data_IF_604564539006
#
_entry.id   IF_604564539006
#
_cell.length_a   1.000
_cell.length_b   1.000
_cell.length_c   1.000
_cell.angle_alpha   90.00
_cell.angle_beta   90.00
_cell.angle_gamma   90.00
#
_symmetry.space_group_name_H-M   'P 1'
#
loop_
_entity.id
_entity.type
_entity.pdbx_description
1 polymer ?
#
# COMPACT_ATOMS: atom_id res chain seq x y z
N UNK A 1 18.50 6.48 18.73
CA UNK A 1 18.25 5.66 17.97
C UNK A 1 19.55 5.53 16.82
N UNK A 2 20.00 4.24 16.63
CA UNK A 2 21.18 3.94 15.47
C UNK A 2 20.41 4.05 14.60
N UNK A 3 21.71 3.82 13.38
CA UNK A 3 21.46 4.41 12.23
C UNK A 3 20.22 3.06 11.51
N UNK A 4 20.83 1.86 11.91
CA UNK A 4 19.51 0.90 11.18
C UNK A 4 17.97 1.12 11.46
N UNK A 5 18.08 1.52 13.24
CA UNK A 5 16.61 1.42 13.76
C UNK A 5 15.82 2.96 12.16
N UNK A 6 16.75 4.16 12.47
CA UNK A 6 16.17 5.09 11.67
C UNK A 6 16.00 4.52 9.85
N UNK A 7 16.43 3.75 9.22
CA UNK A 7 16.34 3.36 8.18
C UNK A 7 15.33 2.12 8.02
N UNK A 8 14.84 1.95 9.15
CA UNK A 8 13.82 1.21 9.37
C UNK A 8 12.50 1.80 9.16
N UNK A 9 12.57 3.08 10.53
CA UNK A 9 10.68 4.24 9.94
C UNK A 9 11.19 5.17 9.40
N UNK A 10 12.27 4.87 8.27
CA UNK A 10 11.96 5.89 7.32
C UNK A 10 11.57 4.82 6.27
N UNK A 11 11.71 3.86 5.85
CA UNK A 11 10.76 2.88 4.89
C UNK A 11 9.60 2.05 5.13
N UNK A 12 9.16 2.20 6.83
CA UNK A 12 8.38 1.98 7.20
C UNK A 12 6.64 3.49 7.07
N UNK A 13 7.60 4.01 6.94
CA UNK A 13 7.14 5.72 6.66
C UNK A 13 6.66 5.86 5.22
N UNK A 14 7.55 5.14 4.68
CA UNK A 14 7.67 5.39 2.94
C UNK A 14 6.35 4.31 2.60
N UNK A 15 6.73 3.22 3.15
CA UNK A 15 5.49 2.51 2.87
C UNK A 15 3.81 2.43 3.29
N UNK A 16 3.92 3.68 4.81
CA UNK A 16 2.65 3.77 5.22
C UNK A 16 1.86 4.85 4.09
N UNK A 17 3.15 5.87 3.22
CA UNK A 17 2.44 7.00 2.36
C UNK A 17 2.26 6.05 1.30
N UNK A 18 2.57 5.29 0.90
CA UNK A 18 2.01 4.63 -0.56
C UNK A 18 0.68 3.68 0.20
N UNK A 19 0.82 2.86 0.99
CA UNK A 19 -0.95 2.17 1.70
C UNK A 19 -1.57 3.17 1.52
N UNK A 20 -1.17 4.48 2.24
CA UNK A 20 -2.47 5.50 2.28
C UNK A 20 -2.77 6.15 0.69
N UNK A 21 -1.82 6.32 -0.18
CA UNK A 21 -1.54 6.40 -2.02
C UNK A 21 -2.95 5.17 -2.59
N UNK A 22 -2.54 4.19 -2.03
CA UNK A 22 -3.33 3.01 -2.61
C UNK A 22 -4.85 2.87 -2.66
N UNK A 23 -5.08 3.41 -0.80
CA UNK A 23 -6.37 3.41 -0.63
C UNK A 23 -6.99 4.41 -1.69
N UNK A 24 -6.64 5.69 -1.92
CA UNK A 24 -6.96 6.64 -3.00
C UNK A 24 -6.93 6.67 -4.12
N UNK A 25 -6.38 5.78 -4.64
CA UNK A 25 -6.28 5.42 -6.04
C UNK A 25 -7.40 5.17 -7.14
N UNK A 26 -7.88 3.61 -6.92
CA UNK A 26 -9.31 3.74 -7.13
C UNK A 26 -10.35 4.52 -7.22
N UNK A 27 -10.82 4.88 -6.39
CA UNK A 27 -11.63 5.87 -5.99
C UNK A 27 -11.18 7.62 -6.62
N UNK A 28 -9.95 8.05 -7.07
CA UNK A 28 -9.42 9.43 -7.55
C UNK A 28 -9.86 8.91 -9.02
N UNK A 29 -9.74 7.90 -9.69
CA UNK A 29 -9.84 7.27 -10.88
C UNK A 29 -11.33 7.03 -11.26
N UNK A 30 -12.34 6.80 -10.50
CA UNK A 30 -13.42 6.28 -10.97
C UNK A 30 -14.02 7.18 -12.14
N UNK A 31 -14.22 8.22 -12.10
CA UNK A 31 -14.91 9.27 -13.16
C UNK A 31 -14.11 8.92 -14.54
N UNK A 32 -12.70 8.52 -14.43
CA UNK A 32 -11.67 8.83 -15.81
C UNK A 32 -12.22 6.87 -16.28
N UNK A 33 -12.03 5.83 -15.54
CA UNK A 33 -12.15 4.75 -15.81
C UNK A 33 -13.60 4.43 -16.41
N UNK A 34 -14.68 5.27 -15.67
CA UNK A 34 -15.94 5.05 -16.25
C UNK A 34 -15.93 5.82 -17.61
N UNK A 35 -15.23 6.65 -18.18
CA UNK A 35 -15.33 7.61 -19.31
C UNK A 35 -14.56 7.06 -20.07
N UNK A 36 -13.02 6.66 -19.60
CA UNK A 36 -12.17 6.32 -21.17
C UNK A 36 -12.85 4.50 -21.38
N UNK A 37 -13.28 3.83 -20.26
CA UNK A 37 -13.64 1.99 -20.42
C UNK A 37 -15.20 2.00 -20.51
N UNK A 38 -15.63 2.84 -20.60
CA UNK A 38 -17.17 2.72 -20.22
C UNK A 38 -17.39 1.51 -18.97
N UNK A 39 -16.48 1.31 -17.86
CA UNK A 39 -16.68 0.75 -16.93
C UNK A 39 -17.91 1.58 -16.08
N UNK A 40 -18.59 0.73 -15.47
CA UNK A 40 -20.45 0.84 -14.56
C UNK A 40 -19.66 1.01 -13.31
N UNK A 41 -20.66 2.40 -12.59
CA UNK A 41 -20.13 2.73 -11.21
C UNK A 41 -20.39 1.89 -10.38
N UNK A 42 -21.28 0.35 -10.60
CA UNK A 42 -21.53 -0.56 -10.01
C UNK A 42 -20.17 -1.77 -9.57
N UNK A 43 -19.32 -1.83 -10.92
CA UNK A 43 -17.84 -2.50 -11.09
C UNK A 43 -17.49 -1.52 -10.46
N UNK A 44 -16.64 -0.62 -10.87
CA UNK A 44 -16.19 0.75 -10.12
C UNK A 44 -16.15 0.39 -8.30
N UNK A 45 -17.84 0.76 -8.04
CA UNK A 45 -17.73 -0.02 -6.78
C UNK A 45 -17.24 -1.41 -6.14
N UNK A 46 -17.89 -2.03 -6.60
CA UNK A 46 -17.47 -3.81 -6.36
C UNK A 46 -15.82 -4.17 -6.44
N UNK A 47 -14.96 -3.14 -7.13
CA UNK A 47 -13.81 -3.08 -7.24
C UNK A 47 -13.53 -2.55 -5.63
N UNK A 48 -13.43 -1.72 -4.55
CA UNK A 48 -13.39 -1.04 -3.98
C UNK A 48 -13.87 -2.54 -2.96
N UNK A 49 -15.04 -2.82 -2.92
CA UNK A 49 -15.21 -3.96 -2.36
C UNK A 49 -14.35 -4.84 -1.63
N UNK A 50 -13.61 -5.62 -3.10
CA UNK A 50 -12.65 -6.54 -3.36
C UNK A 50 -11.93 -5.85 -2.55
N UNK A 51 -10.89 -5.31 -2.84
CA UNK A 51 -10.06 -4.41 -1.81
C UNK A 51 -10.06 -4.42 -0.77
N UNK A 52 -11.15 -4.30 -0.16
CA UNK A 52 -11.61 -4.23 1.42
C UNK A 52 -11.67 -5.66 1.92
N UNK A 53 -12.24 -6.55 1.18
CA UNK A 53 -12.41 -8.17 1.62
C UNK A 53 -11.16 -8.52 1.68
N UNK A 54 -10.26 -8.27 0.57
CA UNK A 54 -9.37 -8.81 0.04
C UNK A 54 -8.26 -8.39 1.96
N UNK A 55 -8.26 -7.31 2.03
CA UNK A 55 -7.42 -6.56 3.07
C UNK A 55 -7.88 -7.53 4.34
N UNK A 56 -9.19 -7.60 4.63
CA UNK A 56 -9.58 -7.67 5.75
C UNK A 56 -9.03 -9.11 5.93
N UNK A 57 -9.17 -10.37 4.57
CA UNK A 57 -8.90 -11.47 5.08
C UNK A 57 -7.35 -11.73 5.35
N UNK A 58 -6.62 -10.86 4.48
CA UNK A 58 -5.24 -10.96 5.34
C UNK A 58 -5.06 -10.29 6.54
N UNK A 59 -5.64 -9.43 7.28
CA UNK A 59 -6.13 -9.19 8.53
C UNK A 59 -6.21 -10.21 9.63
N UNK A 60 -7.27 -11.44 9.07
CA UNK A 60 -7.59 -12.34 9.59
C UNK A 60 -6.62 -13.55 9.69
N UNK A 61 -6.19 -14.06 8.68
CA UNK A 61 -4.99 -14.73 8.52
C UNK A 61 -4.10 -14.14 9.31
N UNK A 62 -3.58 -13.04 9.91
CA UNK A 62 -2.46 -12.96 10.32
C UNK A 62 -2.64 -13.02 11.48
N UNK A 63 -4.30 -12.49 12.21
CA UNK A 63 -4.70 -12.49 13.88
C UNK A 63 -4.81 -14.22 14.03
N UNK A 64 -5.31 -14.96 13.40
CA UNK A 64 -5.28 -16.45 13.95
C UNK A 64 -3.65 -17.26 13.60
N UNK A 65 -2.89 -16.63 12.48
CA UNK A 65 -2.17 -17.74 12.16
C UNK A 65 -0.35 -16.74 11.85
N UNK A 66 -0.39 -15.50 12.70
CA UNK A 66 0.67 -14.74 12.20
C UNK A 66 2.00 -15.83 13.13
N UNK A 67 2.08 -17.00 13.94
CA UNK A 67 3.27 -17.42 14.49
C UNK A 67 3.65 -18.59 13.33
N UNK A 68 2.75 -18.78 12.60
CA UNK A 68 3.20 -19.62 11.29
C UNK A 68 3.96 -18.62 10.47
N UNK A 69 3.82 -17.69 10.43
CA UNK A 69 4.67 -16.99 8.87
C UNK A 69 6.12 -16.29 9.23
N UNK A 70 6.99 -16.38 8.55
CA UNK A 70 8.48 -15.71 8.70
C UNK A 70 7.70 -14.18 8.32
N UNK A 71 7.69 -13.49 9.95
CA UNK A 71 8.00 -11.68 9.66
C UNK A 71 8.67 -11.26 8.67
N UNK A 72 9.92 -11.36 8.78
CA UNK A 72 11.12 -10.34 8.11
C UNK A 72 10.55 -10.87 6.69
N UNK A 73 10.35 -11.68 6.11
CA UNK A 73 9.93 -11.85 4.59
C UNK A 73 8.10 -11.32 4.44
N UNK A 74 7.54 -11.31 5.13
CA UNK A 74 6.13 -10.65 4.83
C UNK A 74 6.35 -9.29 4.87
N UNK A 75 7.11 -8.17 5.83
CA UNK A 75 7.99 -7.01 5.86
C UNK A 75 8.73 -6.68 4.48
N UNK A 76 9.14 -7.83 3.77
CA UNK A 76 9.46 -7.31 2.20
C UNK A 76 8.61 -7.66 1.29
N UNK A 77 8.11 -8.28 1.72
CA UNK A 77 6.83 -8.39 0.42
C UNK A 77 5.53 -7.34 0.57
N UNK A 78 5.19 -6.95 1.18
CA UNK A 78 4.52 -5.30 1.18
C UNK A 78 4.72 -4.92 0.18
N UNK A 79 6.19 -4.33 0.23
CA UNK A 79 6.20 -3.21 -0.74
C UNK A 79 6.45 -4.01 -2.11
N UNK A 80 7.09 -5.61 -2.38
CA UNK A 80 7.31 -5.94 -3.51
C UNK A 80 5.40 -5.77 -4.31
N UNK A 81 4.84 -6.72 -3.34
CA UNK A 81 3.05 -6.60 -4.19
C UNK A 81 2.85 -5.17 -4.33
N UNK A 82 3.39 -4.45 -3.49
CA UNK A 82 2.54 -2.52 -4.21
C UNK A 82 3.17 -2.47 -5.15
N UNK A 83 4.44 -3.09 -5.81
CA UNK A 83 5.51 -2.33 -7.03
C UNK A 83 4.43 -3.39 -7.95
N UNK A 84 4.05 -4.61 -7.65
CA UNK A 84 3.67 -5.50 -9.02
C UNK A 84 2.33 -4.99 -8.89
N UNK A 85 1.45 -4.84 -7.44
CA UNK A 85 -0.34 -4.11 -8.10
C UNK A 85 -0.25 -3.07 -8.68
N UNK A 86 0.89 -1.97 -8.19
CA UNK A 86 0.37 -0.80 -8.91
C UNK A 86 1.28 -0.89 -10.64
N UNK A 87 2.38 -1.59 -11.03
CA UNK A 87 2.86 -1.75 -12.70
C UNK A 87 1.37 -2.43 -13.32
N UNK A 88 1.05 -3.55 -12.74
CA UNK A 88 -0.28 -4.10 -13.13
C UNK A 88 -1.40 -2.74 -13.00
N UNK A 89 -1.62 -2.24 -12.28
CA UNK A 89 -2.47 -1.05 -12.79
C UNK A 89 -2.50 0.00 -13.73
N UNK A 90 -1.27 0.26 -13.24
CA UNK A 90 -0.97 1.12 -14.75
C UNK A 90 -1.00 0.60 -16.01
N UNK A 91 -0.53 -0.75 -16.24
CA UNK A 91 -0.41 -1.73 -17.86
C UNK A 91 -1.61 -2.04 -18.13
N UNK A 92 -2.72 -1.94 -17.49
CA UNK A 92 -3.83 -2.76 -17.61
C UNK A 92 -4.26 -2.49 -18.91
N UNK A 93 -4.45 -1.27 -19.52
CA UNK A 93 -5.26 -0.39 -20.20
C UNK A 93 -4.59 -1.05 -21.59
N UNK A 94 -3.07 -1.40 -21.78
CA UNK A 94 -2.34 -1.54 -22.54
C UNK A 94 -2.27 -3.18 -22.85
N UNK A 95 -2.18 -3.90 -21.96
CA UNK A 95 -1.98 -5.73 -22.05
C UNK A 95 -3.33 -6.25 -22.35
N UNK A 96 -4.71 -5.53 -21.59
CA UNK A 96 -5.75 -6.01 -21.77
C UNK A 96 -6.61 -5.16 -22.91
N UNK A 97 -6.93 -4.59 -23.38
CA UNK A 97 -7.91 -3.64 -24.34
C UNK A 97 -8.95 -4.58 -24.59
N UNK A 98 -10.26 -3.70 -24.19
CA UNK A 98 -11.84 -4.07 -23.72
C UNK A 98 -12.07 -5.13 -22.69
N UNK A 99 -10.91 -5.56 -21.99
CA UNK A 99 -10.69 -6.18 -21.09
C UNK A 99 -10.12 -5.38 -19.71
N UNK A 100 -10.60 -4.53 -19.29
CA UNK A 100 -9.47 -3.89 -19.14
C UNK A 100 -9.83 -3.86 -17.33
N UNK A 101 -11.11 -4.02 -16.88
CA UNK A 101 -11.55 -4.47 -15.67
C UNK A 101 -11.35 -5.44 -15.11
N UNK A 102 -10.94 -6.61 -15.58
CA UNK A 102 -10.43 -7.85 -15.02
C UNK A 102 -8.81 -7.63 -14.70
N UNK A 103 -7.80 -6.81 -15.32
CA UNK A 103 -7.04 -6.56 -14.98
C UNK A 103 -6.62 -5.36 -13.71
N UNK A 104 -7.71 -4.72 -13.97
CA UNK A 104 -8.00 -3.40 -12.35
C UNK A 104 -8.36 -4.59 -11.39
N UNK A 105 -8.98 -5.10 -11.36
CA UNK A 105 -9.45 -6.53 -10.34
C UNK A 105 -8.22 -7.44 -9.82
N UNK A 106 -7.56 -7.42 -10.60
CA UNK A 106 -6.34 -8.41 -10.47
C UNK A 106 -5.21 -7.37 -9.65
N UNK A 107 -4.98 -6.20 -10.44
CA UNK A 107 -4.13 -5.36 -9.77
C UNK A 107 -4.45 -4.87 -8.06
N UNK A 108 -5.92 -4.78 -8.39
CA UNK A 108 -6.15 -4.42 -6.59
C UNK A 108 -6.29 -5.57 -5.78
N UNK A 109 -6.32 -6.58 -6.16
CA UNK A 109 -6.09 -7.85 -5.40
C UNK A 109 -4.33 -7.71 -4.96
N UNK A 110 -3.29 -7.47 -5.67
CA UNK A 110 -1.95 -7.64 -4.90
C UNK A 110 -1.87 -6.26 -4.42
N UNK A 111 -2.19 -4.97 -4.90
CA UNK A 111 -2.48 -4.10 -3.88
C UNK A 111 -2.88 -4.22 -2.57
N UNK A 112 -4.36 -4.70 -2.71
CA UNK A 112 -4.60 -4.88 -1.42
C UNK A 112 -4.03 -6.03 0.23
N UNK A 113 -3.46 -7.10 -0.82
CA UNK A 113 -2.60 -8.03 -0.33
C UNK A 113 -1.59 -6.85 0.92
N UNK A 114 -1.23 -5.81 -0.25
CA UNK A 114 0.01 -5.33 0.47
C UNK A 114 -0.14 -4.41 1.38
N UNK A 115 -1.53 -4.05 1.17
CA UNK A 115 -1.80 -3.04 2.21
C UNK A 115 -2.54 -3.62 3.53
N UNK A 116 -3.03 -5.06 3.74
CA UNK A 116 -3.56 -5.65 4.75
C UNK A 116 -2.15 -6.37 5.81
N UNK A 117 -0.82 -6.46 4.80
CA UNK A 117 0.29 -7.10 5.36
C UNK A 117 0.86 -5.55 6.19
N UNK A 118 0.74 -4.17 5.19
CA UNK A 118 1.31 -3.12 6.00
C UNK A 118 0.60 -2.32 7.43
N UNK A 119 -1.13 -2.89 7.05
CA UNK A 119 -1.68 -2.33 8.48
C UNK A 119 -1.62 -3.31 9.90
N UNK A 120 -1.32 -4.92 9.26
CA UNK A 120 -0.85 -5.75 10.89
C UNK A 120 0.38 -5.47 11.17
N UNK A 121 1.50 -5.19 10.40
CA UNK A 121 2.90 -5.21 10.56
C UNK A 121 3.92 -4.20 10.62
N UNK A 122 3.21 -3.06 10.12
CA UNK A 122 3.83 -1.51 10.66
C UNK A 122 4.06 -1.18 11.85
N UNK A 123 2.82 -1.45 12.76
CA UNK A 123 3.11 -0.76 13.89
C UNK A 123 3.72 -1.53 14.68
N UNK A 124 3.21 -2.80 14.75
CA UNK A 124 4.29 -3.97 15.71
C UNK A 124 5.97 -3.71 15.14
N UNK A 125 6.07 -3.93 14.03
CA UNK A 125 7.65 -3.26 13.31
C UNK A 125 8.49 -2.39 14.16
N UNK A 126 7.30 -0.80 14.12
CA UNK A 126 8.30 0.24 14.95
C UNK A 126 8.22 0.57 16.46
N UNK A 127 7.04 -0.30 16.50
CA UNK A 127 7.49 -0.34 18.65
C UNK A 127 8.16 -1.38 18.66
N UNK A 128 8.74 -2.27 18.05
CA UNK A 128 9.91 -3.38 18.31
C UNK A 128 11.52 -2.29 18.30
N UNK A 129 11.40 -1.50 17.87
CA UNK A 129 12.70 -0.60 17.86
C UNK A 129 13.16 0.30 18.88
N UNK A 130 14.15 0.16 19.10
CA UNK A 130 14.63 0.62 20.22
C UNK A 130 14.47 2.42 20.42
N UNK A 131 13.34 2.55 20.95
CA UNK A 131 12.99 3.82 21.72
C UNK A 131 12.71 4.29 22.54
N UNK A 132 12.76 5.44 23.21
CA UNK A 132 12.67 5.92 24.46
C UNK A 132 10.87 5.95 24.79
N UNK A 133 9.79 6.23 23.90
CA UNK A 133 9.09 6.32 23.62
C UNK A 133 8.06 5.45 22.37
N UNK A 134 7.87 4.05 22.05
CA UNK A 134 7.76 3.40 21.15
C UNK A 134 6.22 3.99 20.46
N UNK A 135 5.36 4.20 21.63
CA UNK A 135 3.90 4.78 21.19
C UNK A 135 3.84 6.12 20.83
N UNK A 136 4.57 6.92 20.64
CA UNK A 136 4.92 8.09 20.25
C UNK A 136 5.52 7.74 18.79
N UNK A 137 6.36 7.12 18.59
CA UNK A 137 6.56 6.68 17.02
C UNK A 137 5.53 5.93 16.46
N UNK A 138 4.45 4.98 16.87
CA UNK A 138 3.56 3.93 16.33
C UNK A 138 2.13 5.72 16.02
N UNK A 139 2.28 6.50 17.24
CA UNK A 139 1.43 7.52 16.79
C UNK A 139 1.60 8.68 15.61
N UNK A 140 3.12 9.01 15.25
CA UNK A 140 3.25 9.43 13.98
C UNK A 140 3.38 8.58 12.74
N UNK A 141 3.31 6.98 12.87
CA UNK A 141 3.02 6.41 11.58
C UNK A 141 1.79 6.84 10.96
N UNK A 142 0.74 6.63 11.79
CA UNK A 142 -0.57 6.94 11.69
C UNK A 142 -0.57 8.44 11.28
N UNK A 143 0.31 9.77 11.61
CA UNK A 143 0.28 10.53 11.51
C UNK A 143 0.55 10.59 10.01
N UNK A 144 1.71 9.87 9.66
CA UNK A 144 2.20 9.97 8.26
C UNK A 144 1.38 9.52 7.35
N UNK A 145 0.64 8.52 7.43
CA UNK A 145 -0.99 7.66 7.00
C UNK A 145 -1.54 8.81 6.71
N UNK A 146 -2.26 10.08 7.42
CA UNK A 146 -3.04 10.54 7.15
C UNK A 146 -2.47 11.69 6.26
N UNK A 147 -1.46 12.08 6.28
CA UNK A 147 -0.53 13.15 5.46
C UNK A 147 -0.68 12.57 4.19
N UNK A 148 -0.53 11.40 3.90
CA UNK A 148 0.12 10.75 2.81
C UNK A 148 -1.22 10.81 1.68
N UNK A 149 -2.45 10.84 2.87
CA UNK A 149 -4.06 11.22 2.13
C UNK A 149 -3.77 12.64 1.72
N UNK A 150 -3.60 13.40 2.15
CA UNK A 150 -4.25 14.57 1.78
C UNK A 150 -2.97 14.94 0.30
N UNK A 151 -1.75 14.60 0.90
CA UNK A 151 -0.86 14.82 -0.44
C UNK A 151 -0.87 13.89 -1.06
N UNK A 152 -1.21 12.61 -1.21
CA UNK A 152 -1.80 11.98 -2.83
C UNK A 152 -2.92 12.79 -3.19
N UNK A 153 -3.99 12.99 -2.71
CA UNK A 153 -5.07 13.84 -3.41
C UNK A 153 -4.82 15.16 -3.85
N UNK A 154 -3.77 15.91 -2.88
CA UNK A 154 -3.44 17.27 -4.19
C UNK A 154 -2.13 16.73 -5.37
N UNK A 155 -1.25 15.63 -5.08
CA UNK A 155 -0.12 15.40 -6.37
C UNK A 155 -1.43 14.84 -7.34
N UNK A 156 -2.41 14.20 -7.14
CA UNK A 156 -3.00 13.59 -8.24
C UNK A 156 -4.22 14.99 -8.93
N UNK A 157 -4.37 15.47 -8.05
CA UNK A 157 -5.19 16.63 -8.61
C UNK A 157 -4.14 17.46 -9.59
N UNK A 158 -3.18 17.78 -9.12
CA UNK A 158 -2.20 19.17 -9.51
C UNK A 158 -1.70 18.10 -11.15
N UNK A 159 -1.23 16.91 -11.08
CA UNK A 159 -1.21 15.94 -12.23
C UNK A 159 -1.98 16.13 -13.06
N UNK A 160 -3.57 15.66 -12.72
CA UNK A 160 -4.74 15.41 -13.70
C UNK A 160 -4.72 17.11 -14.47
N UNK A 161 -4.18 17.77 -13.59
CA UNK A 161 -4.89 19.35 -14.21
C UNK A 161 -3.78 19.97 -15.44
N UNK A 162 -2.68 19.15 -15.12
CA UNK A 162 -1.44 20.00 -15.68
C UNK A 162 -1.49 18.80 -16.92
N UNK A 163 -1.37 17.27 -17.30
CA UNK A 163 -1.19 16.62 -17.58
C UNK A 163 -2.68 16.01 -18.69
N UNK A 164 -4.00 16.12 -18.13
CA UNK A 164 -4.95 15.58 -18.25
C UNK A 164 -5.31 14.16 -18.25
N UNK A 165 -6.45 13.89 -17.59
CA UNK A 165 -6.91 12.63 -17.57
C UNK A 165 -6.26 11.17 -18.50
N UNK A 166 -5.99 11.60 -19.22
CA UNK A 166 -5.65 10.43 -20.37
C UNK A 166 -4.19 10.19 -19.90
N UNK A 167 -3.50 10.86 -19.53
CA UNK A 167 -2.61 10.13 -18.73
C UNK A 167 -2.19 9.73 -17.77
N UNK A 168 -3.23 9.31 -16.81
CA UNK A 168 -3.39 8.65 -15.42
C UNK A 168 -2.15 7.44 -15.19
N UNK A 169 -2.51 6.74 -16.21
CA UNK A 169 -1.02 5.69 -15.90
C UNK A 169 0.13 6.23 -15.72
N UNK A 170 0.57 6.91 -16.08
CA UNK A 170 1.98 7.96 -15.88
C UNK A 170 2.01 8.39 -14.61
N UNK A 171 1.04 8.54 -13.48
CA UNK A 171 0.79 8.94 -12.35
C UNK A 171 1.05 8.04 -11.78
N UNK A 172 0.34 6.32 -12.02
CA UNK A 172 0.52 4.87 -10.97
C UNK A 172 1.81 4.78 -10.83
N UNK A 173 2.58 5.13 -12.22
CA UNK A 173 4.24 4.72 -12.28
C UNK A 173 5.22 5.77 -11.46
N UNK A 174 4.48 6.94 -11.52
CA UNK A 174 5.31 7.79 -10.83
C UNK A 174 5.64 7.59 -9.23
N UNK A 175 4.42 7.32 -8.60
CA UNK A 175 3.98 6.77 -7.38
C UNK A 175 4.55 5.23 -7.08
N UNK A 176 4.89 4.37 -7.88
CA UNK A 176 5.26 3.18 -8.07
C UNK A 176 7.47 3.42 -7.36
N UNK A 177 7.59 4.58 -7.72
CA UNK A 177 9.47 4.57 -6.99
C UNK A 177 9.00 4.64 -5.62
N UNK A 178 7.84 4.94 -4.94
CA UNK A 178 8.23 4.77 -3.63
C UNK A 178 8.07 3.46 -2.99
N UNK A 179 7.46 2.71 -3.15
CA UNK A 179 7.94 1.00 -3.02
C UNK A 179 8.89 0.57 -3.52
N UNK A 180 9.13 0.67 -4.83
CA UNK A 180 10.93 0.49 -4.43
C UNK A 180 11.86 0.87 -3.94
N UNK A 181 11.57 2.56 -3.73
CA UNK A 181 12.72 3.10 -2.51
C UNK A 181 12.63 2.16 -1.21
N UNK A 182 11.25 1.78 -0.46
CA UNK A 182 11.18 0.91 0.31
C UNK A 182 11.38 -0.56 0.59
N UNK A 183 11.58 -1.03 -0.69
CA UNK A 183 12.33 -2.35 -1.00
C UNK A 183 13.52 -2.19 -0.20
N UNK A 184 14.24 -1.13 -1.02
CA UNK A 184 15.89 -1.06 -0.84
C UNK A 184 15.94 -0.90 0.41
N UNK A 185 15.47 -0.03 1.28
CA UNK A 185 15.70 0.65 2.47
C UNK A 185 15.48 -0.73 4.00
N UNK A 186 14.56 -1.67 3.73
CA UNK A 186 13.75 -2.75 3.98
C UNK A 186 15.31 -3.81 3.50
N UNK A 187 16.10 -4.33 2.45
CA UNK A 187 16.94 -4.81 2.22
C UNK A 187 18.03 -4.87 2.76
N UNK A 188 18.67 -3.47 3.16
CA UNK A 188 19.67 -2.95 4.03
C UNK A 188 19.91 -2.72 5.12
N UNK A 189 18.37 -3.23 5.65
CA UNK A 189 18.06 -2.95 7.29
C UNK A 189 18.60 -4.55 7.59
N UNK A 190 18.97 -4.49 9.21
CA UNK A 190 18.61 -6.17 10.11
C UNK A 190 17.33 -5.52 10.92
N UNK A 191 16.25 -6.44 10.26
CA UNK A 191 15.03 -6.03 10.95
C UNK A 191 14.90 -6.43 12.04
N UNK A 192 14.39 -6.33 13.48
CA UNK A 192 14.35 -7.06 14.86
C UNK A 192 13.62 -7.80 14.43
N UNK A 193 13.87 -8.70 15.62
CA UNK A 193 12.68 -10.18 16.15
C UNK A 193 11.22 -9.19 16.66
N UNK A 194 10.03 -9.64 15.55
CA UNK A 194 8.73 -8.82 16.36
C UNK A 194 8.13 -10.45 16.14
N UNK A 195 7.97 -10.50 17.93
CA UNK A 195 6.76 -11.33 18.28
C UNK A 195 5.32 -10.83 18.39
N UNK A 196 4.58 -11.77 17.72
CA UNK A 196 3.20 -11.04 18.01
C UNK A 196 2.69 -11.98 19.19
N UNK A 197 2.85 -11.45 20.52
CA UNK A 197 2.00 -11.90 21.79
C UNK A 197 0.42 -11.56 21.60
N UNK A 198 -0.37 -12.07 21.13
CA UNK A 198 -1.86 -12.42 20.83
C UNK A 198 -1.99 -12.39 21.88
N UNK A 199 -1.86 -12.00 23.42
CA UNK A 199 -3.10 -12.35 24.65
C UNK A 199 -4.80 -12.06 24.09
N UNK A 200 -5.14 -13.04 23.74
CA UNK A 200 -6.49 -13.13 23.75
C UNK A 200 -6.91 -13.18 25.22
N UNK A 201 -7.10 -12.18 25.96
CA UNK A 201 -7.69 -11.85 26.87
C UNK A 201 -9.46 -11.90 26.67
#
# INVERSE_FOLDING_TARGET
MDKNSKTIISACYITNIICSATSCVSPLLFLTLKTMYNISYSLLGLLIVIGFLTQLFIDLIFTFFSKKFNINLCVILMPILSVVGLIMYGLTPWILPHHEYIGLVISTFFISISSGLVEVLLSPLVAALPSSNPDKEVSKLHSVFAWGVVGIVIAFSLFMRIFGYDHWQYFIFIITIFPILSIILFSISKLPNIYFDIKLS
#
